data_IF_037819229432
#
_entry.id   IF_037819229432
#
_cell.length_a   1.000
_cell.length_b   1.000
_cell.length_c   1.000
_cell.angle_alpha   90.00
_cell.angle_beta   90.00
_cell.angle_gamma   90.00
#
_symmetry.space_group_name_H-M   'P 1'
#
loop_
_entity.id
_entity.type
_entity.pdbx_description
1 polymer ?
#
# COMPACT_ATOMS: atom_id res chain seq x y z
N UNK A 1 -7.88 -22.58 -13.19
CA UNK A 1 -7.01 -22.64 -14.09
C UNK A 1 -6.54 -21.44 -14.72
N UNK A 2 -5.95 -20.44 -13.93
CA UNK A 2 -5.11 -19.10 -14.81
C UNK A 2 -3.56 -19.50 -15.53
N UNK A 3 -3.59 -19.82 -16.79
CA UNK A 3 -2.81 -20.00 -17.59
C UNK A 3 -1.86 -18.38 -18.30
N UNK A 4 -1.26 -17.69 -17.22
CA UNK A 4 -0.56 -16.33 -17.75
C UNK A 4 0.11 -15.55 -16.77
N UNK A 5 1.20 -15.36 -16.77
CA UNK A 5 1.54 -14.59 -15.96
C UNK A 5 1.37 -13.47 -16.00
N UNK A 6 1.54 -12.51 -15.07
CA UNK A 6 1.49 -10.74 -15.52
C UNK A 6 2.23 -9.96 -14.94
N UNK A 7 2.84 -8.89 -16.05
CA UNK A 7 4.16 -8.22 -15.31
C UNK A 7 3.83 -7.02 -15.23
N UNK A 8 3.60 -5.99 -14.02
CA UNK A 8 3.91 -4.76 -14.02
C UNK A 8 4.64 -4.03 -14.62
N UNK A 9 4.53 -3.18 -15.89
CA UNK A 9 5.56 -2.23 -16.42
C UNK A 9 4.97 -1.24 -15.69
N UNK A 10 5.96 0.04 -14.83
CA UNK A 10 6.10 1.21 -14.70
C UNK A 10 6.52 2.55 -16.31
N UNK A 11 6.11 3.62 -16.53
CA UNK A 11 6.89 3.99 -17.31
C UNK A 11 6.08 5.15 -16.98
N UNK A 12 7.45 6.17 -16.36
CA UNK A 12 6.98 8.00 -16.08
C UNK A 12 6.57 8.66 -17.76
N UNK A 13 5.36 9.58 -17.17
CA UNK A 13 4.79 10.57 -18.29
C UNK A 13 4.95 12.14 -18.08
N UNK A 14 5.79 13.01 -17.83
CA UNK A 14 5.80 14.49 -17.26
C UNK A 14 4.59 15.04 -18.22
N UNK A 15 3.68 15.82 -17.45
CA UNK A 15 2.45 16.46 -17.77
C UNK A 15 2.87 17.80 -17.84
N UNK A 16 3.78 18.57 -17.83
CA UNK A 16 3.73 20.03 -16.96
C UNK A 16 2.20 21.29 -17.44
N UNK A 17 2.28 21.90 -16.71
CA UNK A 17 1.72 22.83 -15.98
C UNK A 17 0.10 23.26 -16.76
N UNK A 18 -0.79 22.67 -15.42
CA UNK A 18 -1.78 22.83 -14.87
C UNK A 18 -2.58 21.84 -13.93
N UNK A 19 -2.82 22.38 -12.55
CA UNK A 19 -3.42 22.03 -11.85
C UNK A 19 -4.41 20.71 -11.67
N UNK A 20 -3.52 20.28 -11.87
CA UNK A 20 -4.36 18.34 -12.06
C UNK A 20 -2.88 17.57 -11.60
N UNK A 21 -3.48 16.41 -11.45
CA UNK A 21 -2.02 15.59 -10.96
C UNK A 21 -1.79 14.44 -11.92
N UNK A 22 -0.52 14.73 -12.38
CA UNK A 22 -0.26 13.64 -13.84
C UNK A 22 -0.46 12.27 -13.62
N UNK A 23 -1.51 11.72 -14.05
CA UNK A 23 -1.88 10.54 -13.83
C UNK A 23 -1.15 9.11 -14.52
N UNK A 24 -0.33 8.04 -13.97
CA UNK A 24 0.11 7.21 -14.93
C UNK A 24 -0.66 6.26 -14.60
N UNK A 25 -0.63 5.22 -16.04
CA UNK A 25 -1.34 3.98 -15.98
C UNK A 25 -0.46 2.79 -16.13
N UNK A 26 -0.10 1.62 -15.34
CA UNK A 26 0.41 0.38 -15.19
C UNK A 26 -0.66 -0.55 -15.49
N UNK A 27 -0.21 -1.83 -16.26
CA UNK A 27 -0.78 -2.93 -16.27
C UNK A 27 -0.49 -3.86 -17.38
N UNK A 28 0.15 -5.17 -17.33
CA UNK A 28 0.44 -6.11 -18.40
C UNK A 28 -0.85 -7.41 -18.06
N UNK A 29 -1.51 -7.89 -19.49
CA UNK A 29 -2.11 -8.93 -19.22
C UNK A 29 -1.90 -9.78 -20.44
N UNK A 30 -1.42 -11.06 -19.64
CA UNK A 30 -1.11 -12.13 -20.90
C UNK A 30 -1.57 -13.56 -21.06
N UNK A 31 -2.40 -13.22 -22.30
CA UNK A 31 -3.20 -14.85 -22.55
C UNK A 31 -1.64 -15.49 -23.06
N UNK A 32 -2.20 -17.03 -23.07
CA UNK A 32 -0.81 -17.73 -23.10
C UNK A 32 -0.51 -17.69 -24.90
N UNK A 33 -0.93 -17.09 -25.58
CA UNK A 33 -0.78 -16.97 -27.02
C UNK A 33 -0.43 -15.82 -27.89
N UNK A 34 -1.02 -14.38 -26.64
CA UNK A 34 -1.02 -13.19 -27.06
C UNK A 34 -0.29 -12.00 -26.02
N UNK A 35 0.27 -11.49 -26.69
CA UNK A 35 0.76 -10.02 -25.58
C UNK A 35 -0.19 -9.10 -25.81
N UNK A 36 -0.51 -8.64 -24.98
CA UNK A 36 -1.58 -7.47 -24.71
C UNK A 36 -0.81 -6.30 -23.70
N UNK A 37 -0.44 -4.96 -24.57
CA UNK A 37 0.20 -4.10 -24.16
C UNK A 37 -1.49 -3.45 -23.74
N UNK A 38 -2.10 -2.89 -22.54
CA UNK A 38 -2.52 -2.15 -22.45
C UNK A 38 -2.54 -1.14 -21.42
N UNK A 39 -1.56 -0.16 -21.59
CA UNK A 39 -1.38 1.16 -21.44
C UNK A 39 -2.41 1.80 -21.71
N UNK A 40 -3.22 2.28 -20.94
CA UNK A 40 -4.49 3.43 -21.67
C UNK A 40 -3.80 4.96 -21.10
N UNK A 41 -4.14 5.54 -22.17
CA UNK A 41 -3.61 7.14 -21.98
C UNK A 41 -4.28 8.11 -22.00
N UNK A 42 -4.75 8.64 -20.93
CA UNK A 42 -5.64 9.99 -20.72
C UNK A 42 -4.54 11.27 -20.52
N UNK A 43 -4.06 12.31 -21.46
CA UNK A 43 -3.58 13.29 -21.47
C UNK A 43 -4.02 14.32 -22.32
N UNK A 44 -4.03 15.37 -22.25
CA UNK A 44 -4.62 16.40 -23.19
C UNK A 44 -2.93 16.64 -24.06
N UNK A 45 -2.60 17.63 -24.77
CA UNK A 45 -2.06 17.47 -26.46
C UNK A 45 -0.76 18.34 -25.39
N UNK A 46 0.83 17.23 -25.46
CA UNK A 46 2.00 17.92 -26.25
C UNK A 46 2.84 17.03 -25.67
N UNK A 47 4.26 16.49 -26.89
CA UNK A 47 4.76 15.62 -27.01
C UNK A 47 5.50 15.17 -26.00
N UNK A 48 5.07 13.86 -24.92
CA UNK A 48 6.34 13.16 -24.17
C UNK A 48 6.91 12.29 -25.36
N UNK A 49 8.02 12.03 -25.13
CA UNK A 49 8.86 10.72 -25.35
C UNK A 49 9.23 9.67 -24.75
N UNK A 50 8.05 8.83 -24.85
CA UNK A 50 8.19 7.58 -23.70
C UNK A 50 9.58 7.03 -23.96
N UNK A 51 10.31 6.76 -22.32
CA UNK A 51 11.51 5.78 -22.51
C UNK A 51 11.48 4.58 -21.41
N UNK A 52 10.96 3.62 -22.44
CA UNK A 52 11.16 2.36 -22.17
C UNK A 52 12.36 1.86 -20.80
N UNK A 53 12.23 2.05 -19.58
CA UNK A 53 13.06 1.40 -18.76
C UNK A 53 13.08 0.27 -18.60
N UNK A 54 14.08 -0.47 -18.28
CA UNK A 54 14.43 -1.90 -17.99
C UNK A 54 14.48 -1.94 -16.39
N UNK A 55 13.17 -2.91 -15.84
CA UNK A 55 13.10 -2.86 -14.43
C UNK A 55 14.64 -3.57 -13.82
N UNK A 56 15.65 -3.12 -12.95
CA UNK A 56 16.31 -3.96 -12.62
C UNK A 56 15.97 -4.79 -11.71
N UNK A 57 14.23 -5.23 -11.14
CA UNK A 57 13.94 -6.15 -10.46
C UNK A 57 13.10 -7.06 -11.25
N UNK A 58 13.04 -8.37 -10.81
CA UNK A 58 11.81 -9.33 -11.30
C UNK A 58 10.63 -8.99 -11.09
N UNK A 59 9.79 -9.36 -12.23
CA UNK A 59 8.63 -9.07 -12.88
C UNK A 59 7.80 -10.11 -11.08
N UNK A 60 7.06 -9.61 -10.18
CA UNK A 60 6.49 -9.99 -9.41
C UNK A 60 4.89 -9.69 -9.28
N UNK A 61 4.12 -10.89 -9.15
CA UNK A 61 2.69 -10.58 -8.56
C UNK A 61 2.35 -10.89 -7.20
N UNK A 62 1.12 -9.85 -6.40
CA UNK A 62 0.55 -10.34 -5.66
C UNK A 62 1.20 -10.26 -3.91
N UNK A 63 2.01 -9.13 -4.53
CA UNK A 63 3.42 -8.26 -3.61
C UNK A 63 3.14 -7.86 -3.03
N UNK A 64 4.28 -6.83 -2.54
CA UNK A 64 4.68 -5.58 -1.80
C UNK A 64 5.51 -4.96 -2.11
N UNK A 65 5.88 -3.60 -2.09
CA UNK A 65 6.91 -3.03 -2.10
C UNK A 65 7.49 -2.06 -1.00
N UNK A 66 8.68 -2.07 -0.30
CA UNK A 66 8.88 -0.68 0.50
C UNK A 66 10.07 -0.27 0.19
N UNK A 67 10.05 1.30 0.30
CA UNK A 67 11.73 1.96 0.15
C UNK A 67 12.48 2.43 1.02
N UNK A 68 13.10 2.50 1.87
CA UNK A 68 13.78 3.50 2.63
C UNK A 68 15.35 3.21 2.23
N UNK A 69 16.37 4.32 2.99
CA UNK A 69 17.71 4.31 3.15
C UNK A 69 18.58 3.32 4.24
N UNK A 70 18.06 2.17 4.17
CA UNK A 70 18.33 1.54 6.00
C UNK A 70 19.92 1.55 6.30
N UNK A 71 20.98 1.44 5.13
CA UNK A 71 22.43 1.74 5.89
C UNK A 71 22.58 3.18 5.89
N UNK A 72 22.39 4.48 5.62
CA UNK A 72 22.17 5.62 5.96
C UNK A 72 23.51 6.33 4.89
N UNK A 73 23.20 5.61 3.40
CA UNK A 73 24.27 6.12 2.97
C UNK A 73 23.58 7.50 1.69
N UNK A 74 22.27 7.54 2.05
CA UNK A 74 21.50 8.61 1.14
C UNK A 74 20.52 8.27 0.02
N UNK A 75 21.22 7.31 -0.25
CA UNK A 75 19.87 6.58 -1.30
C UNK A 75 19.43 5.80 -0.99
N UNK A 76 17.92 5.64 -1.24
CA UNK A 76 17.05 4.69 -1.12
C UNK A 76 16.49 3.31 -1.48
N UNK A 77 16.79 2.56 -0.44
CA UNK A 77 16.59 0.59 -0.99
C UNK A 77 15.62 0.06 -1.19
N UNK A 78 15.52 -1.23 -1.56
CA UNK A 78 13.90 -1.49 -1.78
C UNK A 78 14.16 -2.68 -1.48
N UNK A 79 12.90 -3.14 -0.84
CA UNK A 79 12.41 -4.37 -0.11
C UNK A 79 11.05 -4.64 -1.57
N UNK A 80 11.15 -6.06 -1.82
CA UNK A 80 10.31 -6.77 -2.26
C UNK A 80 9.85 -7.82 -2.03
N UNK A 81 8.46 -8.18 -1.95
CA UNK A 81 7.60 -9.45 -1.99
C UNK A 81 6.93 -10.18 -3.10
N UNK A 82 6.44 -11.23 -2.90
CA UNK A 82 5.31 -11.82 -3.74
C UNK A 82 5.53 -13.37 -4.29
N UNK A 83 5.25 -12.84 -5.37
CA UNK A 83 5.34 -14.48 -6.23
C UNK A 83 5.51 -14.40 -7.81
N UNK A 84 7.12 -15.26 -8.24
CA UNK A 84 7.24 -15.22 -9.35
C UNK A 84 6.77 -15.54 -10.48
N UNK A 85 7.01 -15.34 -11.93
CA UNK A 85 6.22 -16.08 -12.69
C UNK A 85 6.35 -17.78 -13.01
N UNK A 86 7.20 -18.55 -12.47
CA UNK A 86 7.43 -19.71 -11.88
C UNK A 86 6.54 -19.91 -10.20
N UNK A 87 5.65 -19.17 -10.04
CA UNK A 87 4.63 -19.62 -8.89
C UNK A 87 5.61 -20.08 -7.46
N UNK A 88 6.80 -19.23 -7.34
CA UNK A 88 7.45 -19.24 -6.35
C UNK A 88 7.35 -18.14 -5.51
N UNK A 89 7.61 -18.29 -4.07
CA UNK A 89 7.40 -17.19 -3.27
C UNK A 89 9.02 -16.01 -3.38
N UNK A 90 8.98 -14.97 -3.51
CA UNK A 90 9.94 -14.43 -3.23
C UNK A 90 9.90 -13.20 -2.28
N UNK A 91 10.90 -12.55 -2.15
CA UNK A 91 11.64 -12.00 -1.02
C UNK A 91 12.93 -11.81 -0.77
N UNK A 92 13.19 -10.25 -1.28
CA UNK A 92 14.62 -9.61 -1.25
C UNK A 92 14.90 -7.94 -0.90
N UNK A 93 16.00 -7.81 -0.25
CA UNK A 93 16.36 -7.13 0.23
C UNK A 93 17.12 -6.38 -1.05
N UNK A 94 17.41 -5.45 -1.68
CA UNK A 94 18.34 -4.79 -2.82
C UNK A 94 19.01 -3.24 -2.52
N UNK A 95 20.01 -3.44 -1.88
CA UNK A 95 21.10 -2.26 -2.07
C UNK A 95 20.70 -1.34 -3.05
N UNK A 96 20.63 -0.05 -2.76
CA UNK A 96 21.18 0.92 -3.82
C UNK A 96 22.71 0.89 -3.70
N UNK A 97 23.56 1.05 -5.01
CA UNK A 97 24.49 1.90 -5.14
C UNK A 97 24.49 2.55 -6.33
N UNK A 98 25.84 3.19 -6.21
CA UNK A 98 26.50 4.66 -7.41
C UNK A 98 25.58 3.99 -8.79
N UNK A 99 25.32 4.97 -8.72
CA UNK A 99 24.49 5.26 -10.62
C UNK A 99 23.23 4.04 -10.74
N UNK A 100 22.16 3.93 -10.01
CA UNK A 100 20.85 3.33 -9.93
C UNK A 100 20.96 1.88 -10.02
N UNK A 101 22.27 1.47 -9.68
CA UNK A 101 22.64 0.20 -9.40
C UNK A 101 22.20 -0.56 -8.42
N UNK A 102 21.21 -1.86 -8.20
CA UNK A 102 21.12 -2.59 -7.33
C UNK A 102 21.43 -3.56 -7.08
N UNK A 103 21.82 -4.51 -5.84
CA UNK A 103 22.42 -5.02 -5.38
C UNK A 103 21.64 -6.06 -4.29
N UNK A 104 21.13 -7.49 -4.49
CA UNK A 104 20.69 -8.51 -3.28
C UNK A 104 21.25 -8.23 -2.67
N UNK A 105 20.63 -8.45 -1.44
CA UNK A 105 20.96 -8.77 -0.14
C UNK A 105 21.24 -9.89 0.32
N UNK A 106 22.33 -10.85 0.93
CA UNK A 106 21.27 -12.41 0.76
C UNK A 106 21.12 -12.67 2.65
N UNK A 107 19.99 -11.86 2.82
CA UNK A 107 19.55 -12.21 4.59
C UNK A 107 18.60 -13.26 4.44
N UNK A 108 17.80 -13.71 5.48
CA UNK A 108 17.08 -14.64 5.42
C UNK A 108 15.74 -14.29 5.88
N UNK A 109 14.83 -13.46 5.11
CA UNK A 109 13.62 -12.92 5.53
C UNK A 109 12.54 -14.27 4.96
N UNK A 110 11.55 -14.62 5.57
CA UNK A 110 10.05 -15.28 5.24
C UNK A 110 9.97 -14.81 4.19
N UNK A 111 9.79 -15.55 2.71
CA UNK A 111 9.24 -15.13 1.68
C UNK A 111 7.55 -15.39 1.93
N UNK A 112 6.29 -14.16 1.56
CA UNK A 112 5.31 -13.91 1.87
C UNK A 112 4.65 -13.35 0.44
N UNK A 113 3.46 -13.75 0.39
CA UNK A 113 2.88 -13.51 -0.58
C UNK A 113 1.46 -12.61 -0.07
N UNK A 114 0.49 -11.77 -0.56
CA UNK A 114 -0.38 -11.28 -0.81
C UNK A 114 -0.83 -10.67 0.84
N UNK A 115 0.33 -9.81 1.09
CA UNK A 115 0.11 -8.94 2.12
C UNK A 115 0.91 -7.48 2.28
N UNK A 116 2.07 -7.06 3.30
CA UNK A 116 2.31 -5.88 3.17
C UNK A 116 4.17 -6.12 3.78
N UNK A 117 5.02 -5.17 3.51
CA UNK A 117 6.18 -4.97 3.71
C UNK A 117 6.19 -3.14 4.27
N UNK A 118 6.51 -2.52 4.99
CA UNK A 118 6.84 -1.03 5.99
C UNK A 118 8.20 -1.25 6.54
N UNK A 119 9.00 -0.01 6.39
CA UNK A 119 9.72 0.23 7.23
C UNK A 119 9.53 0.72 8.67
N UNK A 120 9.85 0.67 9.62
CA UNK A 120 9.78 1.59 10.78
C UNK A 120 11.11 1.36 11.78
N UNK A 121 11.37 2.34 12.55
CA UNK A 121 12.22 2.18 13.48
C UNK A 121 11.92 2.40 15.02
N UNK A 122 11.19 0.39 15.13
CA UNK A 122 10.54 0.34 16.56
C UNK A 122 10.78 0.43 17.55
N UNK A 123 12.39 0.33 17.73
CA UNK A 123 13.18 0.57 19.12
C UNK A 123 13.98 1.65 19.40
N UNK A 124 13.58 2.35 18.66
CA UNK A 124 14.28 3.44 18.68
C UNK A 124 16.25 3.88 18.60
N UNK A 125 16.30 3.17 18.36
CA UNK A 125 18.19 2.92 18.20
C UNK A 125 18.53 3.27 16.84
N UNK A 126 17.78 4.04 15.61
CA UNK A 126 17.84 4.78 14.43
C UNK A 126 18.23 3.32 13.26
N UNK A 127 17.96 2.16 13.30
CA UNK A 127 18.35 1.87 12.53
C UNK A 127 16.62 1.03 12.16
N UNK A 128 16.63 1.03 10.52
CA UNK A 128 15.09 0.75 9.78
C UNK A 128 14.84 -0.61 10.14
N UNK A 129 13.48 -0.78 10.46
CA UNK A 129 13.52 -2.39 10.86
C UNK A 129 12.14 -2.59 10.26
N UNK A 130 12.13 -4.10 9.64
CA UNK A 130 10.75 -4.54 9.06
C UNK A 130 9.52 -5.09 9.70
N UNK A 131 8.64 -4.55 8.79
CA UNK A 131 7.23 -5.14 9.59
C UNK A 131 6.81 -6.11 8.22
N UNK A 132 7.10 -6.88 8.27
CA UNK A 132 6.31 -8.00 6.77
C UNK A 132 5.27 -9.15 7.31
N UNK A 133 4.22 -9.13 6.53
CA UNK A 133 2.61 -9.39 6.69
C UNK A 133 2.30 -10.43 5.50
N UNK A 134 1.79 -11.62 5.27
CA UNK A 134 1.17 -12.32 4.20
C UNK A 134 1.53 -13.48 4.55
N UNK A 135 1.06 -14.19 3.45
CA UNK A 135 1.10 -15.80 3.29
C UNK A 135 1.94 -16.89 2.89
N UNK A 136 2.96 -17.20 3.76
CA UNK A 136 4.03 -18.23 3.61
C UNK A 136 3.53 -19.70 2.58
N UNK A 137 5.02 -20.21 2.18
CA UNK A 137 4.79 -21.20 1.11
C UNK A 137 3.80 -22.33 1.81
N UNK A 138 3.84 -22.62 2.93
CA UNK A 138 2.95 -23.93 3.79
C UNK A 138 1.76 -23.44 3.97
N UNK A 139 1.34 -22.74 3.21
CA UNK A 139 0.20 -21.62 3.51
C UNK A 139 -0.14 -21.10 5.27
N UNK A 140 1.08 -20.98 5.75
CA UNK A 140 1.13 -20.38 7.15
C UNK A 140 0.30 -18.91 7.04
N UNK A 141 -0.05 -18.04 7.34
CA UNK A 141 -0.03 -17.02 7.92
C UNK A 141 1.00 -16.51 8.68
N UNK A 142 1.42 -15.50 8.50
CA UNK A 142 2.82 -14.23 9.51
C UNK A 142 2.72 -13.24 9.41
N UNK A 143 2.39 -12.32 10.63
CA UNK A 143 2.79 -10.91 10.50
C UNK A 143 4.64 -10.99 11.50
N UNK A 144 5.48 -10.37 11.08
CA UNK A 144 6.88 -10.75 12.22
C UNK A 144 7.41 -9.33 11.43
N UNK A 145 8.27 -8.84 12.95
CA UNK A 145 9.41 -8.24 12.68
C UNK A 145 10.94 -8.33 12.55
N UNK A 146 11.02 -7.46 11.46
CA UNK A 146 12.60 -8.11 11.50
C UNK A 146 13.48 -6.90 12.04
N UNK A 147 14.20 -6.96 13.52
CA UNK A 147 14.87 -5.82 13.30
C UNK A 147 16.46 -5.99 13.06
N UNK A 148 16.60 -4.51 12.57
CA UNK A 148 17.60 -4.12 12.11
C UNK A 148 18.40 -3.82 13.05
N UNK A 149 19.99 -4.53 13.39
CA UNK A 149 21.03 -4.28 14.00
C UNK A 149 22.24 -4.02 13.36
N UNK A 150 22.25 -3.01 12.56
CA UNK A 150 23.63 -2.30 11.79
C UNK A 150 23.66 -3.20 10.52
N UNK A 151 22.68 -3.54 10.03
CA UNK A 151 22.60 -4.42 8.67
C UNK A 151 22.00 -5.47 8.93
N UNK A 152 22.05 -5.81 9.77
CA UNK A 152 22.14 -7.58 10.24
C UNK A 152 20.31 -7.68 11.11
N UNK A 153 20.02 -8.47 10.05
CA UNK A 153 18.17 -7.99 10.28
C UNK A 153 17.68 -9.40 11.03
N UNK A 154 16.69 -9.80 12.62
CA UNK A 154 16.67 -10.90 13.16
C UNK A 154 15.21 -10.34 13.49
N UNK A 155 14.49 -11.35 13.30
CA UNK A 155 13.07 -12.15 13.69
C UNK A 155 13.06 -11.97 14.70
N UNK A 156 11.90 -11.03 15.47
CA UNK A 156 12.07 -10.70 17.01
C UNK A 156 10.83 -12.21 17.42
N UNK A 157 10.10 -12.69 16.41
CA UNK A 157 9.70 -13.83 17.00
C UNK A 157 8.14 -14.14 17.63
N UNK A 158 7.76 -12.24 17.80
CA UNK A 158 6.50 -11.64 18.20
C UNK A 158 5.20 -12.62 17.92
N UNK A 159 4.34 -12.77 18.46
CA UNK A 159 2.95 -13.57 18.49
C UNK A 159 2.24 -12.41 17.71
N UNK A 160 2.52 -11.78 17.08
CA UNK A 160 1.07 -11.19 16.28
C UNK A 160 0.14 -12.11 15.19
N UNK A 161 -0.98 -11.57 14.87
CA UNK A 161 -1.59 -12.82 14.16
C UNK A 161 -1.69 -12.23 12.56
N UNK A 162 -1.15 -13.55 12.48
CA UNK A 162 -0.96 -13.63 10.60
C UNK A 162 -2.07 -13.48 9.60
N UNK A 163 -1.31 -12.55 8.92
CA UNK A 163 -2.80 -12.35 8.05
C UNK A 163 -2.55 -12.49 6.70
N UNK A 164 -3.48 -12.22 5.80
CA UNK A 164 -3.19 -11.86 4.14
C UNK A 164 -4.44 -11.21 3.43
N UNK A 165 -4.12 -10.88 2.27
CA UNK A 165 -5.30 -9.50 1.94
C UNK A 165 -6.03 -8.75 2.93
N UNK A 166 -4.73 -7.90 3.30
CA UNK A 166 -4.27 -6.90 3.98
C UNK A 166 -3.19 -6.10 4.15
N UNK A 167 -3.71 -5.06 5.35
CA UNK A 167 -1.73 -4.71 5.78
C UNK A 167 -1.62 -4.73 7.45
N UNK A 168 -0.52 -4.74 7.64
CA UNK A 168 0.38 -4.51 9.20
C UNK A 168 1.40 -3.03 8.97
N UNK A 169 0.93 -2.29 9.41
CA UNK A 169 1.12 -0.66 9.23
C UNK A 169 1.85 -0.08 10.64
N UNK A 170 2.55 0.75 10.33
CA UNK A 170 3.47 1.58 11.86
C UNK A 170 2.79 2.90 11.94
N UNK A 171 2.63 3.54 13.29
CA UNK A 171 2.55 4.82 13.66
C UNK A 171 2.29 4.76 14.94
N UNK A 172 2.32 6.37 15.38
CA UNK A 172 2.93 6.50 16.86
C UNK A 172 0.93 6.69 17.74
N UNK A 173 0.56 5.94 17.82
CA UNK A 173 -0.79 5.95 18.20
C UNK A 173 -1.37 6.93 19.51
N UNK A 174 -0.38 7.23 20.39
CA UNK A 174 -0.34 7.73 21.98
C UNK A 174 0.78 8.94 22.19
N UNK A 175 2.06 8.92 20.92
CA UNK A 175 2.99 9.77 20.84
C UNK A 175 3.92 9.83 21.96
N UNK A 176 3.83 8.45 22.31
CA UNK A 176 5.19 8.28 23.08
C UNK A 176 6.73 7.93 22.40
N UNK A 177 6.38 7.70 21.31
CA UNK A 177 7.29 7.30 20.32
C UNK A 177 7.80 6.38 19.60
N UNK A 178 7.15 5.35 20.88
CA UNK A 178 7.15 4.44 20.23
C UNK A 178 6.15 3.31 19.28
N UNK A 179 6.75 3.13 18.21
CA UNK A 179 5.89 2.53 16.79
C UNK A 179 4.54 1.33 17.13
N UNK A 180 3.58 1.61 17.22
CA UNK A 180 2.46 1.36 17.19
C UNK A 180 2.03 0.52 16.31
N UNK A 181 0.98 -0.84 15.79
CA UNK A 181 0.70 -1.59 14.81
C UNK A 181 -0.81 -1.68 14.58
N UNK A 182 -1.36 -1.03 13.32
CA UNK A 182 -2.55 -1.79 12.62
C UNK A 182 -2.48 -2.83 11.59
N UNK A 183 -3.35 -3.45 12.48
CA UNK A 183 -3.30 -5.19 11.87
C UNK A 183 -4.64 -4.90 10.54
N UNK A 184 -4.50 -5.24 9.30
CA UNK A 184 -6.46 -5.49 9.16
C UNK A 184 -6.23 -6.90 7.57
N UNK A 185 -7.30 -7.76 7.58
CA UNK A 185 -6.91 -8.59 6.40
C UNK A 185 -7.58 -9.56 6.93
N UNK A 186 -7.60 -10.78 7.03
CA UNK A 186 -7.69 -12.28 6.75
C UNK A 186 -6.88 -13.11 7.54
N UNK A 187 -7.20 -14.34 8.59
CA UNK A 187 -6.67 -14.59 9.54
C UNK A 187 -6.57 -16.15 9.06
N UNK A 188 -7.34 -16.36 7.99
CA UNK A 188 -7.73 -17.31 7.18
C UNK A 188 -9.11 -18.05 7.34
N UNK A 189 -9.61 -17.08 8.55
CA UNK A 189 -10.79 -18.02 9.32
C UNK A 189 -11.93 -17.11 8.89
N UNK A 190 -11.81 -15.81 9.38
CA UNK A 190 -12.66 -14.35 9.55
C UNK A 190 -11.14 -13.25 9.16
N UNK A 191 -12.18 -11.96 8.35
CA UNK A 191 -11.68 -10.82 8.60
C UNK A 191 -11.00 -10.01 10.37
N UNK A 192 -9.99 -9.79 9.75
CA UNK A 192 -9.54 -8.99 11.13
C UNK A 192 -9.42 -7.17 10.60
N UNK A 193 -9.40 -6.53 12.09
CA UNK A 193 -9.10 -5.23 12.01
C UNK A 193 -8.95 -5.02 13.51
N UNK A 194 -7.44 -4.72 13.91
CA UNK A 194 -6.82 -4.75 15.74
C UNK A 194 -6.32 -3.80 15.47
N UNK A 195 -5.45 -2.81 16.30
CA UNK A 195 -4.46 -2.15 17.26
C UNK A 195 -3.51 -2.64 18.01
N UNK A 196 -2.05 -2.60 17.84
CA UNK A 196 -1.55 -3.38 18.94
C UNK A 196 -0.44 -2.38 18.86
N UNK A 197 -0.40 -1.88 20.48
CA UNK A 197 0.21 -0.72 20.98
C UNK A 197 1.33 -0.88 21.67
N UNK A 198 2.55 -1.02 21.38
CA UNK A 198 3.80 -0.83 22.03
C UNK A 198 4.41 0.11 23.36
N UNK A 199 4.40 -1.08 23.77
CA UNK A 199 4.86 -0.63 25.29
C UNK A 199 6.55 -0.90 25.58
N UNK A 200 7.08 0.04 25.04
CA UNK A 200 8.64 -0.39 24.97
C UNK A 200 9.63 -1.82 24.49
N UNK A 201 8.61 -2.07 23.44
CA UNK A 201 8.73 -3.76 22.86
C UNK A 201 8.06 -4.99 23.07
N UNK A 202 6.61 -4.23 23.92
CA UNK A 202 5.91 -5.43 24.32
C UNK A 202 4.46 -5.00 23.91
N UNK A 203 3.88 -5.47 22.58
CA UNK A 203 2.97 -5.04 21.93
C UNK A 203 1.55 -5.86 22.67
N UNK A 204 0.59 -4.64 22.85
CA UNK A 204 -0.55 -5.14 23.79
C UNK A 204 -1.72 -4.81 22.47
N UNK A 205 -2.50 -5.86 22.22
CA UNK A 205 -3.81 -5.44 21.64
C UNK A 205 -4.70 -4.81 22.02
N UNK A 206 -5.42 -3.51 21.75
CA UNK A 206 -6.36 -2.97 22.42
C UNK A 206 -7.50 -3.70 21.90
N UNK A 207 -8.55 -3.09 23.27
CA UNK A 207 -9.70 -3.69 23.22
C UNK A 207 -10.67 -2.89 22.54
N UNK A 208 -10.40 -2.13 21.22
CA UNK A 208 -11.26 -1.12 20.82
C UNK A 208 -12.16 -1.96 19.75
N UNK A 209 -13.45 -1.33 19.03
CA UNK A 209 -14.37 -1.81 18.29
C UNK A 209 -14.20 -1.39 16.70
N UNK A 210 -13.27 -1.94 16.01
CA UNK A 210 -12.98 -1.59 14.92
C UNK A 210 -13.93 -3.20 13.96
N UNK A 211 -14.55 -2.33 13.04
CA UNK A 211 -14.83 -3.04 11.80
C UNK A 211 -14.10 -3.79 11.29
N UNK A 212 -14.07 -5.59 11.27
CA UNK A 212 -13.38 -6.26 10.85
C UNK A 212 -13.08 -6.67 8.87
N UNK A 213 -12.03 -5.49 8.37
CA UNK A 213 -12.18 -6.41 7.05
C UNK A 213 -11.00 -6.89 6.68
N UNK A 214 -11.20 -7.34 5.14
CA UNK A 214 -10.04 -7.90 4.21
C UNK A 214 -10.23 -7.52 2.77
N UNK A 215 -9.28 -7.79 2.20
CA UNK A 215 -9.25 -7.36 1.10
C UNK A 215 -9.00 -5.85 1.30
N UNK A 216 -8.47 -5.39 2.05
CA UNK A 216 -8.27 -4.07 2.92
C UNK A 216 -7.14 -3.32 2.52
N UNK A 217 -7.45 -1.87 2.92
CA UNK A 217 -6.04 -1.18 3.14
C UNK A 217 -6.44 -0.23 3.65
N UNK A 218 -5.32 -0.06 4.58
CA UNK A 218 -5.76 1.04 6.21
C UNK A 218 -4.21 2.33 6.25
N UNK A 219 -4.69 3.12 6.66
CA UNK A 219 -3.81 4.09 6.41
C UNK A 219 -3.84 4.88 7.94
N UNK A 220 -3.21 5.11 8.55
CA UNK A 220 -2.74 5.85 9.65
C UNK A 220 -2.85 7.63 9.08
N UNK A 221 -3.24 8.60 10.11
CA UNK A 221 -2.59 9.99 9.57
C UNK A 221 -3.80 10.69 10.01
N UNK A 222 -3.11 12.30 10.33
CA UNK A 222 -4.13 12.93 10.94
C UNK A 222 -5.10 13.52 10.50
N UNK A 223 -6.31 13.65 10.33
CA UNK A 223 -7.72 13.28 9.14
C UNK A 223 -8.65 14.92 9.58
N UNK A 224 -8.17 15.40 10.85
CA UNK A 224 -8.80 16.42 11.66
C UNK A 224 -7.96 17.42 12.06
N UNK A 225 -6.72 17.28 11.94
CA UNK A 225 -5.44 18.25 12.26
C UNK A 225 -5.63 18.50 13.90
N UNK A 226 -6.02 17.74 14.70
CA UNK A 226 -6.02 17.53 16.00
C UNK A 226 -4.20 17.02 16.76
N UNK A 227 -3.58 16.65 15.68
CA UNK A 227 -2.39 16.01 16.28
C UNK A 227 -2.06 14.44 16.66
N UNK A 228 -3.71 13.82 16.66
CA UNK A 228 -3.64 12.30 17.03
C UNK A 228 -4.17 11.62 15.79
N UNK A 229 -2.84 10.81 15.30
CA UNK A 229 -3.33 9.79 14.31
C UNK A 229 -4.68 8.86 14.25
N UNK A 230 -5.44 9.55 13.28
CA UNK A 230 -6.50 8.56 13.15
C UNK A 230 -6.62 7.43 12.04
N UNK A 231 -7.38 6.55 11.87
CA UNK A 231 -7.64 5.43 10.87
C UNK A 231 -8.66 5.98 9.61
N UNK A 232 -8.02 6.01 8.48
CA UNK A 232 -9.08 5.52 7.36
C UNK A 232 -8.53 4.03 6.82
N UNK A 233 -9.90 3.21 6.53
CA UNK A 233 -9.97 1.69 6.36
C UNK A 233 -10.99 1.68 5.17
N UNK A 234 -10.59 0.94 4.04
CA UNK A 234 -11.63 0.01 3.20
C UNK A 234 -11.10 -1.13 3.02
N UNK A 235 -12.34 -1.78 2.12
CA UNK A 235 -12.21 -3.02 2.51
C UNK A 235 -13.41 -3.70 2.22
N UNK A 236 -13.65 -5.07 2.65
CA UNK A 236 -14.78 -6.13 2.22
C UNK A 236 -14.87 -6.78 3.85
N UNK A 237 -16.10 -6.52 4.13
CA UNK A 237 -16.58 -7.33 5.19
C UNK A 237 -16.85 -8.66 5.25
N UNK A 238 -17.16 -9.59 6.66
CA UNK A 238 -17.60 -10.63 6.66
C UNK A 238 -18.30 -11.56 5.65
N UNK A 239 -19.16 -10.59 4.62
CA UNK A 239 -19.91 -10.64 4.12
C UNK A 239 -19.92 -10.76 2.50
N UNK A 240 -18.57 -9.87 1.83
CA UNK A 240 -18.05 -9.70 0.78
C UNK A 240 -18.78 -8.14 0.41
N UNK A 241 -19.19 -7.70 1.82
CA UNK A 241 -19.69 -6.02 0.80
C UNK A 241 -18.49 -4.80 0.87
N UNK A 242 -18.47 -4.09 0.10
CA UNK A 242 -17.28 -3.14 0.20
C UNK A 242 -17.84 -2.26 1.49
N UNK A 243 -16.57 -1.94 2.74
CA UNK A 243 -17.11 -1.01 3.44
C UNK A 243 -15.85 0.01 3.16
N UNK A 244 -15.48 1.52 3.48
CA UNK A 244 -15.01 2.47 3.86
C UNK A 244 -15.52 2.93 5.11
N UNK A 245 -14.42 3.45 5.88
CA UNK A 245 -14.96 4.18 7.13
C UNK A 245 -13.69 4.62 7.98
N UNK A 246 -13.53 5.80 8.16
CA UNK A 246 -12.72 6.69 9.23
C UNK A 246 -12.94 6.55 10.61
N UNK A 247 -11.74 6.08 11.63
CA UNK A 247 -11.94 6.61 12.88
C UNK A 247 -11.13 7.78 13.71
N UNK A 248 -11.43 8.40 13.89
CA UNK A 248 -10.74 9.30 15.35
C UNK A 248 -10.80 8.81 16.55
N UNK A 249 -9.25 9.09 16.61
CA UNK A 249 -8.69 8.98 17.64
C UNK A 249 -8.58 9.74 18.65
N UNK A 250 -9.32 9.67 19.81
CA UNK A 250 -9.44 10.65 21.01
C UNK A 250 -8.18 9.95 22.25
N UNK A 251 -7.03 10.39 22.51
CA UNK A 251 -6.18 10.05 22.80
C UNK A 251 -5.47 8.90 22.82
N UNK A 252 -5.24 8.30 22.09
CA UNK A 252 -4.60 7.10 21.34
C UNK A 252 -4.84 5.71 22.28
N UNK A 253 -6.52 5.55 22.65
CA UNK A 253 -6.99 4.62 23.23
C UNK A 253 -8.60 4.29 22.37
N UNK A 254 -8.89 5.64 22.29
CA UNK A 254 -10.60 5.77 22.34
C UNK A 254 -11.08 5.45 20.50
N UNK A 255 -11.21 5.59 19.89
CA UNK A 255 -11.85 5.38 18.81
C UNK A 255 -13.72 5.54 18.06
N UNK A 256 -14.02 7.27 18.00
CA UNK A 256 -15.25 7.10 17.36
C UNK A 256 -15.28 6.86 15.87
N UNK A 257 -15.93 6.18 15.53
CA UNK A 257 -16.66 5.97 13.96
C UNK A 257 -17.06 7.43 13.41
N UNK A 258 -16.37 7.41 12.37
CA UNK A 258 -16.57 8.98 11.34
C UNK A 258 -17.62 8.28 10.56
N UNK A 259 -18.45 9.07 9.68
CA UNK A 259 -19.20 8.88 8.74
C UNK A 259 -18.38 9.66 7.44
N UNK A 260 -17.81 9.13 6.88
CA UNK A 260 -16.98 9.43 5.07
C UNK A 260 -17.94 9.13 4.50
N UNK A 261 -17.61 10.58 3.45
CA UNK A 261 -18.74 10.42 2.27
C UNK A 261 -18.00 9.56 0.90
N UNK A 262 -17.57 8.58 0.92
CA UNK A 262 -16.07 8.15 0.60
C UNK A 262 -16.61 6.59 -0.34
N UNK A 263 -16.54 6.42 -1.51
CA UNK A 263 -17.11 5.29 -1.82
C UNK A 263 -16.34 4.18 -1.55
N UNK A 264 -17.15 3.00 -0.80
CA UNK A 264 -16.45 1.66 -0.27
C UNK A 264 -15.70 0.97 -1.51
N UNK A 265 -14.12 0.72 -1.27
CA UNK A 265 -13.67 -0.45 -2.44
C UNK A 265 -12.99 -1.18 -1.32
N UNK A 266 -13.21 -2.56 -2.08
CA UNK A 266 -12.42 -3.96 -1.96
C UNK A 266 -10.84 -3.79 -2.82
N UNK A 267 -10.33 -4.67 -2.07
CA UNK A 267 -8.60 -4.92 -2.90
C UNK A 267 -8.43 -4.14 -3.36
N UNK A 268 -7.98 -3.01 -2.16
CA UNK A 268 -7.81 -1.41 -2.53
C UNK A 268 -6.69 -1.29 -1.71
N UNK A 269 -6.04 0.05 -2.50
CA UNK A 269 -4.96 0.57 -2.05
C UNK A 269 -5.49 1.94 -1.64
N UNK A 270 -5.12 2.84 -0.11
CA UNK A 270 -5.05 4.34 -0.08
C UNK A 270 -3.58 4.76 0.55
N UNK A 271 -3.73 5.71 0.06
CA UNK A 271 -2.34 6.95 0.37
C UNK A 271 -2.98 8.07 0.57
N UNK A 272 -2.51 8.94 1.68
CA UNK A 272 -2.61 10.18 2.20
C UNK A 272 -1.48 11.35 1.69
N UNK A 273 -1.74 12.27 1.35
CA UNK A 273 -0.98 13.26 0.87
C UNK A 273 -1.70 14.74 0.87
N UNK A 274 -1.32 16.04 1.21
CA UNK A 274 -1.79 17.58 0.60
C UNK A 274 -1.74 17.71 -0.33
N UNK A 275 -2.59 17.51 -1.37
CA UNK A 275 -2.09 17.80 -3.02
C UNK A 275 -2.71 19.21 -3.65
N UNK A 276 -2.99 19.69 -2.61
CA UNK A 276 -4.09 21.43 -3.04
C UNK A 276 -2.85 21.97 -1.93
N UNK A 277 -2.50 21.71 -1.26
CA UNK A 277 -1.21 22.80 -0.24
C UNK A 277 -2.02 23.37 0.89
N UNK A 278 -3.60 22.77 1.34
CA UNK A 278 -4.55 23.67 2.12
C UNK A 278 -4.34 23.07 3.78
N UNK A 279 -3.06 22.10 4.06
CA UNK A 279 -2.69 21.68 5.30
C UNK A 279 -3.57 20.57 5.69
N UNK A 280 -4.71 19.98 5.42
CA UNK A 280 -5.25 18.93 5.28
C UNK A 280 -5.17 18.02 4.96
N UNK A 281 -4.96 16.32 5.25
CA UNK A 281 -4.61 15.34 4.42
C UNK A 281 -5.34 14.91 3.71
N UNK A 282 -5.17 14.82 2.42
CA UNK A 282 -6.22 14.31 1.33
C UNK A 282 -6.22 12.66 0.99
N UNK A 283 -7.03 11.99 0.36
CA UNK A 283 -6.76 10.79 -0.10
C UNK A 283 -6.94 10.47 -1.63
N UNK A 284 -6.24 9.49 -2.36
CA UNK A 284 -6.20 8.61 -3.13
C UNK A 284 -6.59 7.53 -2.78
N UNK A 285 -7.38 6.61 -3.68
CA UNK A 285 -7.62 5.39 -3.41
C UNK A 285 -8.03 4.92 -4.87
N UNK A 286 -7.43 2.97 -4.68
CA UNK A 286 -7.93 2.38 -6.01
C UNK A 286 -8.31 1.25 -5.66
N UNK A 287 -9.27 0.64 -6.25
CA UNK A 287 -9.77 -0.60 -6.02
C UNK A 287 -11.29 -0.94 -6.66
N UNK A 288 -11.90 -2.03 -5.94
CA UNK A 288 -13.05 -2.20 -6.60
C UNK A 288 -14.39 -2.01 -5.62
N UNK A 289 -15.17 -1.66 -6.67
CA UNK A 289 -16.59 -1.50 -5.91
C UNK A 289 -17.27 -2.62 -5.90
N UNK A 290 -18.98 -2.58 -6.09
CA UNK A 290 -19.76 -3.28 -6.43
C UNK A 290 -20.11 -3.80 -7.86
N UNK A 291 -19.69 -2.71 -8.52
CA UNK A 291 -19.60 -2.23 -10.38
C UNK A 291 -18.95 -2.42 -11.09
N UNK A 292 -17.50 -2.11 -10.81
CA UNK A 292 -16.56 -1.84 -11.07
C UNK A 292 -14.99 -1.02 -10.42
N UNK A 293 -14.19 -1.75 -10.90
CA UNK A 293 -12.72 -0.75 -10.42
C UNK A 293 -13.06 0.76 -10.74
N UNK A 294 -12.42 1.36 -9.74
CA UNK A 294 -12.26 2.82 -9.08
C UNK A 294 -11.04 3.26 -9.16
N UNK A 295 -10.37 4.42 -9.22
CA UNK A 295 -9.35 5.53 -8.20
C UNK A 295 -10.04 7.10 -8.41
N UNK A 296 -10.06 7.29 -6.95
CA UNK A 296 -10.65 8.24 -6.59
C UNK A 296 -9.94 9.11 -5.90
N UNK A 297 -9.76 10.45 -5.78
CA UNK A 297 -9.17 11.26 -5.56
C UNK A 297 -10.24 12.10 -4.22
N UNK A 298 -9.92 12.31 -3.55
CA UNK A 298 -11.19 13.06 -2.06
C UNK A 298 -10.00 14.03 -1.90
N UNK A 299 -10.79 15.31 -1.55
CA UNK A 299 -9.91 16.39 -1.23
C UNK A 299 -10.74 16.37 0.66
N UNK A 300 -10.10 16.92 1.53
CA UNK A 300 -10.19 16.64 2.79
C UNK A 300 -10.81 17.90 3.20
N UNK A 301 -12.10 18.55 3.27
CA UNK A 301 -12.20 19.98 3.67
C UNK A 301 -12.27 19.94 5.72
N UNK A 302 -11.50 19.85 6.17
CA UNK A 302 -11.12 19.54 7.50
C UNK A 302 -12.30 18.44 8.01
N UNK A 303 -11.68 18.01 9.34
CA UNK A 303 -12.68 17.06 9.83
C UNK A 303 -13.30 15.90 9.48
N UNK A 304 -12.64 15.47 8.43
CA UNK A 304 -13.25 14.12 7.80
C UNK A 304 -14.09 14.69 6.74
N UNK A 305 -13.75 15.51 6.38
CA UNK A 305 -15.16 16.16 5.16
C UNK A 305 -14.45 15.90 3.81
N UNK A 306 -14.21 14.39 3.27
CA UNK A 306 -14.15 14.77 2.03
C UNK A 306 -15.29 14.72 1.03
N UNK A 307 -14.63 15.42 0.17
CA UNK A 307 -15.11 15.63 -1.41
C UNK A 307 -14.33 14.92 -2.47
N UNK A 308 -15.33 14.39 -2.91
CA UNK A 308 -14.62 13.65 -4.39
C UNK A 308 -14.49 14.34 -5.62
N UNK A 309 -13.38 14.86 -5.51
CA UNK A 309 -12.67 15.29 -6.89
C UNK A 309 -12.89 14.80 -8.31
N UNK A 310 -13.48 15.43 -9.33
CA UNK A 310 -14.05 14.78 -10.21
C UNK A 310 -12.48 14.42 -11.31
N UNK A 311 -12.05 13.73 -11.71
CA UNK A 311 -10.62 13.56 -12.57
C UNK A 311 -11.26 12.43 -13.58
N UNK A 312 -11.08 12.46 -15.12
CA UNK A 312 -10.62 11.41 -15.74
C UNK A 312 -10.07 9.98 -15.81
N UNK A 313 -9.66 9.69 -14.47
CA UNK A 313 -8.52 9.06 -14.04
C UNK A 313 -9.45 7.38 -13.92
N UNK A 314 -8.59 6.32 -15.12
CA UNK A 314 -9.17 5.27 -14.87
C UNK A 314 -9.12 4.64 -13.41
N UNK A 315 -10.21 3.65 -13.36
CA UNK A 315 -10.36 2.63 -12.07
C UNK A 315 -9.12 1.42 -12.25
N UNK A 316 -8.33 1.36 -11.31
CA UNK A 316 -7.34 -0.26 -11.04
C UNK A 316 -8.54 -0.84 -9.88
N UNK A 317 -7.91 -1.94 -10.09
CA UNK A 317 -8.19 -2.81 -9.23
C UNK A 317 -6.79 -4.05 -8.98
N UNK A 318 -6.35 -4.57 -8.15
CA UNK A 318 -5.37 -5.18 -7.64
C UNK A 318 -3.61 -4.36 -8.00
N UNK A 319 -4.12 -3.20 -7.47
CA UNK A 319 -3.20 -2.11 -7.83
C UNK A 319 -2.83 -1.10 -6.90
N UNK A 320 -1.86 -0.09 -7.57
CA UNK A 320 -1.43 1.08 -6.18
C UNK A 320 -2.08 2.20 -7.34
N UNK A 321 -2.00 3.02 -5.91
CA UNK A 321 -2.01 4.92 -5.89
C UNK A 321 -1.78 5.44 -5.22
N UNK A 322 -0.90 5.94 -5.73
CA UNK A 322 0.88 6.86 -4.27
C UNK A 322 0.68 8.36 -4.85
N UNK A 323 1.02 9.27 -3.99
CA UNK A 323 1.13 10.46 -4.38
C UNK A 323 2.40 10.43 -4.30
N UNK A 324 3.20 11.78 -4.72
CA UNK A 324 4.39 11.81 -4.66
C UNK A 324 4.97 13.19 -5.44
N UNK A 325 5.94 14.08 -4.85
CA UNK A 325 6.49 15.25 -6.17
C UNK A 325 7.36 14.04 -6.99
N UNK A 326 7.00 13.92 -8.39
CA UNK A 326 7.61 13.10 -9.19
C UNK A 326 8.37 13.78 -10.52
N UNK A 327 8.29 15.11 -10.48
CA UNK A 327 9.09 15.52 -11.54
C UNK A 327 9.37 17.08 -10.46
N UNK A 328 9.87 17.00 -9.32
CA UNK A 328 9.98 17.95 -8.27
C UNK A 328 9.81 19.36 -8.62
N UNK A 329 8.76 19.19 -8.40
CA UNK A 329 8.27 20.88 -9.27
C UNK A 329 7.71 21.07 -7.51
N UNK A 330 6.97 20.91 -6.64
CA UNK A 330 6.59 20.96 -5.87
C UNK A 330 5.09 20.58 -5.04
N UNK A 331 4.67 20.09 -5.93
CA UNK A 331 3.26 19.78 -6.20
C UNK A 331 3.17 17.84 -6.18
N UNK A 332 2.57 17.39 -5.42
CA UNK A 332 1.83 16.16 -5.60
C UNK A 332 1.30 15.85 -6.85
N UNK A 333 1.84 14.48 -7.55
CA UNK A 333 1.91 13.88 -8.43
C UNK A 333 1.05 12.66 -8.31
N UNK A 334 0.10 11.73 -9.26
CA UNK A 334 -0.32 11.10 -8.85
C UNK A 334 0.36 9.38 -9.72
N UNK A 335 1.06 8.28 -8.78
CA UNK A 335 1.43 7.03 -9.47
C UNK A 335 0.22 6.18 -9.68
N UNK A 336 -0.36 5.58 -10.44
CA UNK A 336 -1.68 4.73 -10.76
C UNK A 336 -0.91 3.14 -10.96
N UNK A 337 -1.26 1.86 -10.59
CA UNK A 337 -0.65 0.80 -11.32
C UNK A 337 -1.55 -0.27 -11.23
N UNK A 338 -2.44 -1.20 -12.14
CA UNK A 338 -3.08 -2.04 -11.78
C UNK A 338 -3.79 -2.50 -13.01
N UNK A 339 -4.86 -3.06 -12.55
CA UNK A 339 -5.28 -3.53 -13.47
C UNK A 339 -6.94 -3.16 -14.03
N UNK A 340 -6.98 -2.45 -15.14
CA UNK A 340 -8.66 -1.86 -15.76
C UNK A 340 -9.22 -2.71 -16.08
N UNK A 341 -9.31 -4.15 -15.87
CA UNK A 341 -10.59 -5.06 -16.28
C UNK A 341 -10.87 -5.73 -14.99
N UNK A 342 -11.84 -5.30 -14.06
CA UNK A 342 -12.35 -6.72 -12.90
C UNK A 342 -12.73 -8.02 -13.57
N UNK A 343 -12.03 -8.82 -12.62
CA UNK A 343 -11.96 -10.49 -13.01
C UNK A 343 -13.72 -10.93 -12.62
N UNK A 344 -14.28 -10.10 -12.33
CA UNK A 344 -16.10 -10.61 -12.08
C UNK A 344 -16.65 -10.65 -13.57
N UNK A 345 -15.87 -9.99 -14.77
CA UNK A 345 -16.86 -9.57 -15.65
C UNK A 345 -16.51 -10.96 -17.41
N UNK A 346 -16.11 -11.73 -17.08
CA UNK A 346 -15.81 -12.56 -18.02
C UNK A 346 -17.08 -13.56 -18.33
N UNK A 347 -18.37 -13.09 -18.26
CA UNK A 347 -19.29 -14.17 -18.23
C UNK A 347 -19.45 -14.60 -20.05
N UNK A 348 -19.25 -16.02 -19.78
CA UNK A 348 -19.15 -16.16 -21.48
C UNK A 348 -20.81 -16.09 -21.77
N UNK A 349 -20.58 -15.34 -23.10
CA UNK A 349 -22.04 -14.78 -23.56
C UNK A 349 -22.19 -15.69 -24.92
#
# INVERSE_FOLDING_TARGET
>A
DMKGVMEPVATWISAGDELFPEAFLSGEYYLKDQQMLISQWTKPQSKIKLIQLTSPFPALYRGAVAAADYDKDGDEDVILTGITKENSLFIRLFRQEDNQRFTPINELFTPVSDGSVEWGDYDHDGDLDLLIAGKESSNQLSTRIYRNDQGIFTDINLDLPGIYHGNATWGDLDKDGDLDILITGNTGSKPITAVYRNDKGKYIRLAVQLIALKNSAAVWGDLDNDNDLDILLSGEDGKGMPICVAYRNEAGTYFNQMSVAMRPLKSCTIDLGDFDHDGDLDVVMTGESLERSYTLVYQNNQGFNFQQVISPIPGVSAGTALWGDFDLDGDLDLLVAGLTICYDFVGQI
#
